data_IF_218525246461
#
_entry.id   IF_218525246461
#
_cell.length_a   1.000
_cell.length_b   1.000
_cell.length_c   1.000
_cell.angle_alpha   90.00
_cell.angle_beta   90.00
_cell.angle_gamma   90.00
#
_symmetry.space_group_name_H-M   'P 1'
#
loop_
_entity.id
_entity.type
_entity.pdbx_description
1 polymer ?
#
# COMPACT_ATOMS: atom_id res chain seq x y z
N UNK A 1 3.20 -0.61 -12.04
CA UNK A 1 1.78 -0.63 -12.55
C UNK A 1 1.82 -1.00 -13.80
N UNK A 2 2.66 -0.71 -14.49
CA UNK A 2 3.23 -1.22 -16.16
C UNK A 2 2.69 -2.59 -16.24
N UNK A 3 3.33 -2.90 -15.07
CA UNK A 3 3.53 -4.73 -15.03
C UNK A 3 1.87 -5.07 -14.75
N UNK A 4 1.62 -4.27 -13.76
CA UNK A 4 -0.31 -4.78 -13.24
C UNK A 4 -1.04 -4.89 -14.72
N UNK A 5 -0.73 -3.53 -15.38
CA UNK A 5 -1.51 -2.98 -16.27
C UNK A 5 -1.30 -4.07 -17.54
N UNK A 6 0.12 -4.65 -17.82
CA UNK A 6 0.40 -5.69 -18.88
C UNK A 6 -0.38 -7.00 -18.56
N UNK A 7 -0.61 -7.19 -17.20
CA UNK A 7 -1.15 -8.50 -16.95
C UNK A 7 -2.66 -8.29 -17.31
N UNK A 8 -2.93 -7.53 -16.85
CA UNK A 8 -4.30 -7.36 -16.73
C UNK A 8 -5.15 -7.06 -18.35
N UNK A 9 -4.73 -6.49 -19.22
CA UNK A 9 -4.85 -6.19 -20.31
C UNK A 9 -4.39 -7.50 -21.37
N UNK A 10 -2.96 -7.94 -21.33
CA UNK A 10 -2.55 -8.64 -21.73
C UNK A 10 -1.44 -7.92 -22.67
N UNK A 11 -1.26 -6.96 -22.89
CA UNK A 11 -0.70 -5.92 -23.48
C UNK A 11 0.81 -6.19 -23.13
N UNK A 12 1.77 -5.86 -24.30
CA UNK A 12 3.12 -5.99 -23.75
C UNK A 12 3.36 -5.17 -22.96
N UNK A 13 4.92 -5.09 -22.10
CA UNK A 13 4.90 -4.08 -21.28
C UNK A 13 5.43 -2.62 -21.52
N UNK A 14 6.27 -3.19 -22.28
CA UNK A 14 6.61 -2.01 -23.03
C UNK A 14 5.38 -0.85 -23.73
N UNK A 15 4.56 -1.31 -24.39
CA UNK A 15 3.28 -0.81 -24.68
C UNK A 15 2.57 -0.32 -23.64
N UNK A 16 2.44 -1.18 -22.80
CA UNK A 16 1.26 -0.72 -21.49
C UNK A 16 2.35 0.17 -20.79
N UNK A 17 3.63 0.22 -20.80
CA UNK A 17 4.37 1.67 -19.75
C UNK A 17 4.07 2.94 -20.40
N UNK A 18 4.43 2.54 -21.78
CA UNK A 18 3.95 4.10 -22.86
C UNK A 18 2.85 4.44 -22.51
N UNK A 19 1.34 3.63 -23.01
CA UNK A 19 0.32 4.24 -22.39
C UNK A 19 -0.10 5.05 -21.61
N UNK A 20 0.49 3.68 -20.10
CA UNK A 20 0.19 4.63 -18.77
C UNK A 20 1.05 5.97 -18.62
N UNK A 21 2.36 6.16 -19.14
CA UNK A 21 3.15 7.25 -18.59
C UNK A 21 2.45 8.79 -20.17
N UNK A 22 1.83 8.08 -21.08
CA UNK A 22 1.15 8.72 -21.75
C UNK A 22 -0.13 9.73 -20.85
N UNK A 23 -0.54 8.63 -20.68
CA UNK A 23 -2.20 9.33 -19.41
C UNK A 23 -1.58 10.31 -18.21
N UNK A 24 -0.42 9.62 -17.54
CA UNK A 24 -0.16 10.05 -16.44
C UNK A 24 0.61 11.43 -16.69
N UNK A 25 1.26 11.40 -18.04
CA UNK A 25 1.87 13.20 -18.20
C UNK A 25 0.82 14.26 -18.46
N UNK A 26 -0.35 13.45 -19.33
CA UNK A 26 -1.35 14.72 -19.90
C UNK A 26 -2.18 14.71 -18.68
N UNK A 27 -2.50 14.15 -17.78
CA UNK A 27 -3.45 14.68 -16.26
C UNK A 27 -2.69 15.38 -15.30
N UNK A 28 -1.35 15.14 -15.47
CA UNK A 28 -0.69 15.81 -14.38
C UNK A 28 -0.08 17.39 -14.95
N UNK A 29 0.42 17.51 -16.06
CA UNK A 29 0.32 18.63 -17.13
C UNK A 29 -0.98 19.60 -17.17
N UNK A 30 -1.94 18.78 -17.17
CA UNK A 30 -3.36 19.49 -17.30
C UNK A 30 -4.04 20.37 -16.03
N UNK A 31 -3.99 19.25 -14.81
CA UNK A 31 -4.25 19.79 -13.34
C UNK A 31 -3.57 19.65 -12.12
N UNK A 32 -2.32 19.74 -12.43
CA UNK A 32 -1.36 20.48 -11.70
C UNK A 32 -1.26 19.78 -10.21
N UNK A 33 -0.76 20.21 -9.29
CA UNK A 33 -1.12 19.36 -7.81
C UNK A 33 -2.24 19.45 -7.57
N UNK A 34 -3.44 20.01 -7.89
CA UNK A 34 -4.63 20.03 -7.28
C UNK A 34 -5.27 18.61 -7.94
N UNK A 35 -4.94 18.26 -9.23
CA UNK A 35 -5.28 16.85 -9.93
C UNK A 35 -4.62 15.68 -9.12
N UNK A 36 -3.49 15.82 -8.81
CA UNK A 36 -2.31 14.89 -8.33
C UNK A 36 -3.01 14.65 -6.82
N UNK A 37 -3.67 15.61 -6.15
CA UNK A 37 -3.95 15.38 -4.50
C UNK A 37 -5.16 14.36 -4.82
N UNK A 38 -6.10 15.24 -5.77
CA UNK A 38 -7.67 15.25 -6.17
C UNK A 38 -7.64 12.87 -5.92
N UNK A 39 -6.61 12.96 -7.22
CA UNK A 39 -6.36 11.27 -7.14
C UNK A 39 -5.91 10.75 -6.70
N UNK A 40 -4.34 11.15 -5.47
CA UNK A 40 -4.52 10.18 -4.72
C UNK A 40 -5.69 9.99 -3.45
N UNK A 41 -6.43 10.78 -2.98
CA UNK A 41 -7.62 10.77 -2.20
C UNK A 41 -8.45 9.95 -2.39
N UNK A 42 -8.63 9.93 -3.92
CA UNK A 42 -9.46 8.80 -4.57
C UNK A 42 -8.87 7.43 -3.96
N UNK A 43 -7.35 7.39 -4.44
CA UNK A 43 -6.25 5.84 -4.55
C UNK A 43 -6.38 5.73 -2.85
N UNK A 44 -6.54 6.55 -1.89
CA UNK A 44 -6.41 6.79 -0.13
C UNK A 44 -7.49 5.54 -0.04
N UNK A 45 -9.05 5.93 -0.54
CA UNK A 45 -9.78 5.37 0.01
C UNK A 45 -10.09 3.77 -0.73
N UNK A 46 -9.79 3.79 -1.76
CA UNK A 46 -9.71 2.24 -2.42
C UNK A 46 -8.83 1.49 -1.92
N UNK A 47 -7.25 2.06 -1.61
CA UNK A 47 -6.65 1.52 -0.41
C UNK A 47 -6.98 1.10 0.85
N UNK A 48 -7.14 1.90 1.65
CA UNK A 48 -7.73 1.98 2.71
C UNK A 48 -8.60 1.03 2.94
N UNK A 49 -9.93 1.11 2.10
CA UNK A 49 -10.92 0.22 2.32
C UNK A 49 -11.35 -1.02 1.56
N UNK A 50 -9.95 -1.69 0.53
CA UNK A 50 -9.85 -2.74 0.01
C UNK A 50 -8.90 -3.78 0.86
N UNK A 51 -8.14 -3.08 1.33
CA UNK A 51 -6.70 -3.69 2.42
C UNK A 51 -8.20 -4.24 3.85
N UNK A 52 -8.97 -3.24 4.25
CA UNK A 52 -9.45 -2.98 5.74
C UNK A 52 -10.52 -3.70 5.42
N UNK A 53 -11.30 -4.08 4.05
CA UNK A 53 -11.97 -5.27 4.22
C UNK A 53 -11.24 -6.92 3.81
N UNK A 54 -10.38 -6.78 3.15
CA UNK A 54 -9.96 -7.68 3.25
C UNK A 54 -9.25 -8.58 4.82
N UNK A 55 -9.25 -8.58 5.35
CA UNK A 55 -9.23 -8.38 6.88
C UNK A 55 -9.76 -9.49 7.49
N UNK A 56 -11.19 -8.93 7.88
CA UNK A 56 -12.31 -9.78 8.43
C UNK A 56 -12.68 -11.33 7.50
N UNK A 57 -12.55 -10.53 6.21
CA UNK A 57 -12.61 -12.02 5.13
C UNK A 57 -11.71 -12.88 5.29
N UNK A 58 -10.54 -13.28 4.79
CA UNK A 58 -9.46 -13.58 5.18
C UNK A 58 -9.81 -14.10 6.51
N UNK A 59 -9.62 -13.84 7.72
CA UNK A 59 -9.43 -14.20 9.00
C UNK A 59 -10.63 -15.60 9.24
N UNK A 60 -11.63 -14.88 8.33
CA UNK A 60 -12.84 -15.64 8.67
C UNK A 60 -13.01 -17.24 7.87
N UNK A 61 -12.07 -16.92 6.32
CA UNK A 61 -11.72 -18.35 5.71
C UNK A 61 -10.74 -19.14 6.25
N UNK A 62 -9.87 -18.80 7.03
CA UNK A 62 -9.11 -19.42 7.68
C UNK A 62 -9.34 -20.09 9.20
N UNK A 63 -10.16 -19.92 9.85
CA UNK A 63 -10.99 -20.37 10.65
C UNK A 63 -10.74 -19.38 12.17
N UNK A 64 -10.43 -18.11 12.02
CA UNK A 64 -10.34 -16.80 12.82
C UNK A 64 -8.79 -16.97 13.03
N UNK A 65 -8.46 -15.74 14.11
CA UNK A 65 -7.18 -15.15 14.53
C UNK A 65 -6.70 -16.26 15.39
N UNK A 66 -7.63 -17.39 15.96
CA UNK A 66 -6.76 -17.79 16.99
C UNK A 66 -5.70 -19.05 15.94
N UNK A 67 -6.63 -19.65 15.11
CA UNK A 67 -6.07 -20.49 13.52
C UNK A 67 -4.84 -20.28 13.22
N UNK A 68 -4.34 -18.88 12.68
CA UNK A 68 -3.55 -18.13 12.11
C UNK A 68 -2.21 -18.08 13.31
N UNK A 69 -2.71 -17.97 14.56
CA UNK A 69 -1.68 -17.81 15.80
C UNK A 69 -1.10 -18.92 15.77
N UNK A 70 -1.73 -20.28 15.72
CA UNK A 70 -1.75 -21.31 16.29
C UNK A 70 -0.63 -21.95 15.21
N UNK A 71 -0.44 -21.77 14.02
CA UNK A 71 -0.28 -22.13 12.50
C UNK A 71 1.66 -21.41 12.97
N UNK A 72 2.04 -20.33 13.50
CA UNK A 72 2.56 -19.47 13.53
C UNK A 72 3.60 -19.38 14.47
N UNK A 73 4.66 -19.67 13.46
CA UNK A 73 6.34 -19.46 15.00
C UNK A 73 5.80 -18.41 16.26
N UNK A 74 6.15 -18.66 17.00
CA UNK A 74 5.41 -17.52 18.35
C UNK A 74 6.77 -16.45 18.01
N UNK A 75 7.90 -16.40 17.28
CA UNK A 75 8.62 -15.31 17.07
C UNK A 75 8.25 -14.18 15.94
N UNK A 76 7.22 -15.08 15.05
CA UNK A 76 6.17 -13.88 14.23
C UNK A 76 5.68 -13.08 14.55
N UNK A 77 5.10 -13.10 15.86
CA UNK A 77 3.93 -12.56 16.64
C UNK A 77 5.03 -10.89 17.25
N UNK A 78 6.36 -11.60 17.51
CA UNK A 78 6.91 -10.39 17.96
C UNK A 78 7.84 -9.19 17.59
N UNK A 79 7.26 -7.69 18.00
CA UNK A 79 7.52 -6.31 17.27
C UNK A 79 8.85 -6.24 17.29
N UNK A 80 10.01 -6.85 17.83
CA UNK A 80 11.48 -6.69 17.40
C UNK A 80 11.52 -7.84 17.21
N UNK A 81 10.95 -8.51 16.06
CA UNK A 81 11.80 -9.74 15.44
C UNK A 81 12.48 -9.34 14.10
N UNK A 82 12.27 -7.99 13.96
CA UNK A 82 13.13 -7.55 12.44
C UNK A 82 14.45 -7.02 13.33
N UNK A 83 14.99 -6.51 14.31
CA UNK A 83 15.73 -6.30 15.13
C UNK A 83 16.12 -5.40 15.37
N UNK A 84 16.77 -4.28 16.43
CA UNK A 84 16.96 -3.37 16.82
C UNK A 84 17.84 -2.37 15.84
N UNK A 85 18.59 -3.09 15.39
CA UNK A 85 19.55 -2.57 14.13
C UNK A 85 18.98 -2.17 13.17
N UNK A 86 18.16 -2.91 12.38
CA UNK A 86 16.69 -2.38 11.49
C UNK A 86 15.83 -1.73 11.75
N UNK A 87 15.07 -1.90 12.94
CA UNK A 87 13.86 -1.00 13.18
C UNK A 87 14.52 0.28 13.40
N UNK A 88 15.88 0.56 14.22
CA UNK A 88 16.62 2.27 14.28
C UNK A 88 17.04 2.93 13.13
N UNK A 89 17.55 1.58 11.95
CA UNK A 89 17.56 2.10 10.40
C UNK A 89 16.06 2.34 9.61
N UNK A 90 15.57 1.56 9.40
CA UNK A 90 13.84 2.14 9.58
C UNK A 90 13.26 3.41 10.22
N UNK A 91 13.24 3.59 11.18
CA UNK A 91 13.27 5.19 11.79
C UNK A 91 13.90 6.20 11.03
N UNK A 92 15.26 6.13 10.69
CA UNK A 92 16.73 6.88 9.91
C UNK A 92 15.79 7.36 9.02
N UNK A 93 15.74 6.14 8.12
CA UNK A 93 15.10 6.52 6.75
C UNK A 93 14.07 6.54 6.96
N UNK A 94 12.69 6.61 7.33
CA UNK A 94 11.23 7.13 7.11
C UNK A 94 11.68 8.70 7.03
N UNK A 95 12.46 8.89 8.66
CA UNK A 95 12.40 10.47 9.04
C UNK A 95 13.02 11.12 8.30
N UNK A 96 14.02 10.77 7.36
CA UNK A 96 14.87 11.25 6.20
C UNK A 96 13.83 11.34 5.00
N UNK A 97 13.00 10.43 4.74
CA UNK A 97 11.69 10.16 3.50
C UNK A 97 10.91 10.68 4.03
N UNK A 98 10.20 11.01 4.61
CA UNK A 98 9.22 12.21 5.03
C UNK A 98 9.66 13.84 4.69
N UNK A 99 10.74 14.07 5.36
CA UNK A 99 11.87 15.51 5.70
C UNK A 99 12.04 15.60 4.82
N UNK A 100 12.73 15.38 3.83
CA UNK A 100 13.51 15.86 2.72
C UNK A 100 13.04 15.30 1.25
N UNK A 101 11.92 13.94 0.87
CA UNK A 101 11.42 13.54 0.18
C UNK A 101 10.76 14.51 -0.43
N UNK A 102 11.27 14.98 -1.79
CA UNK A 102 10.18 15.58 -2.75
C UNK A 102 9.05 15.78 -2.72
N UNK A 103 8.18 13.95 -3.13
CA UNK A 103 6.53 14.56 -2.43
C UNK A 103 5.98 14.84 -1.50
N UNK A 104 6.67 14.45 -0.14
CA UNK A 104 6.23 15.02 0.84
C UNK A 104 6.50 16.51 1.68
N UNK A 105 7.47 16.88 0.86
CA UNK A 105 8.01 18.72 1.16
C UNK A 105 7.19 19.52 -0.19
N UNK A 106 6.42 19.09 -1.06
CA UNK A 106 5.76 19.40 -1.99
C UNK A 106 4.67 20.10 -1.75
N UNK A 107 3.98 18.85 -0.75
CA UNK A 107 3.25 18.88 -0.17
C UNK A 107 2.83 19.57 0.88
N UNK A 108 3.60 20.27 1.47
CA UNK A 108 3.77 20.86 2.85
C UNK A 108 4.05 22.59 1.82
N UNK A 109 4.64 22.65 1.18
CA UNK A 109 4.42 24.23 0.37
C UNK A 109 3.21 24.34 -0.21
N UNK A 110 2.52 23.47 -0.66
CA UNK A 110 1.49 23.20 -1.52
C UNK A 110 0.13 23.90 -0.04
N UNK A 111 0.35 23.59 1.62
CA UNK A 111 -0.54 23.83 2.26
C UNK A 111 -0.77 25.40 2.35
N UNK A 112 -1.56 25.65 2.78
CA UNK A 112 -2.49 26.85 2.87
C UNK A 112 -1.58 28.04 4.15
N UNK A 113 -1.62 27.44 4.82
CA UNK A 113 -0.81 27.92 6.16
C UNK A 113 0.44 26.63 7.16
N UNK A 114 0.63 26.97 7.54
CA UNK A 114 1.85 25.79 8.49
C UNK A 114 1.10 25.18 9.70
N UNK A 115 0.17 25.43 10.19
CA UNK A 115 -1.14 24.75 10.79
C UNK A 115 -1.87 23.83 10.27
N UNK A 116 -1.99 24.40 8.98
CA UNK A 116 -2.47 23.25 7.69
C UNK A 116 -1.59 21.85 7.57
N UNK A 117 -0.67 22.35 7.71
CA UNK A 117 0.53 21.40 7.19
C UNK A 117 0.86 20.52 8.22
N UNK A 118 1.47 21.10 9.34
CA UNK A 118 1.52 20.43 10.58
C UNK A 118 0.18 19.08 11.10
N UNK A 119 -0.62 20.05 11.04
CA UNK A 119 -1.89 19.00 11.32
C UNK A 119 -2.42 17.87 10.45
N UNK A 120 -2.07 18.21 9.00
CA UNK A 120 -2.18 16.63 8.12
C UNK A 120 -0.88 16.26 8.19
N UNK A 121 0.34 16.46 8.57
CA UNK A 121 1.03 15.72 8.59
C UNK A 121 1.38 14.66 9.94
N UNK A 122 0.20 15.62 10.84
CA UNK A 122 0.02 14.56 12.35
C UNK A 122 -1.01 13.52 11.99
N UNK A 123 -2.25 13.99 11.29
CA UNK A 123 -3.10 13.14 10.37
C UNK A 123 -2.54 11.86 10.16
N UNK A 124 -1.95 12.30 8.85
CA UNK A 124 -0.74 11.40 7.97
C UNK A 124 -0.59 10.17 8.78
N UNK A 125 0.36 10.53 9.55
CA UNK A 125 1.12 9.96 10.47
C UNK A 125 0.37 9.06 11.20
N UNK A 126 -0.69 9.14 11.89
CA UNK A 126 -2.08 8.37 12.52
C UNK A 126 -2.38 7.47 11.82
N UNK A 127 -2.93 7.85 11.10
CA UNK A 127 -3.57 6.70 9.67
C UNK A 127 -2.38 5.91 9.30
N UNK A 128 -1.64 6.21 8.71
CA UNK A 128 -0.26 5.55 8.67
C UNK A 128 0.17 4.60 9.49
N UNK A 129 0.28 4.84 10.74
CA UNK A 129 0.60 3.97 12.21
C UNK A 129 -0.60 2.80 12.34
N UNK A 130 -1.98 3.82 12.24
CA UNK A 130 -3.32 2.55 12.46
C UNK A 130 -2.87 1.77 10.94
N UNK A 131 -2.75 1.69 10.02
CA UNK A 131 -3.46 1.18 8.61
C UNK A 131 -2.13 0.39 8.24
N UNK A 132 -0.79 0.47 9.25
CA UNK A 132 0.38 -0.07 9.05
C UNK A 132 0.07 -1.97 9.40
N UNK A 133 -1.31 -2.27 10.32
CA UNK A 133 -1.50 -2.97 10.68
C UNK A 133 -2.34 -4.00 9.81
N UNK A 134 -2.75 -3.47 9.04
CA UNK A 134 -3.58 -4.04 8.25
C UNK A 134 -3.00 -4.71 7.33
N UNK A 135 -1.74 -4.55 6.58
CA UNK A 135 -0.98 -4.96 5.42
C UNK A 135 -0.39 -6.62 6.03
N UNK A 136 0.12 -6.30 7.36
CA UNK A 136 0.77 -6.57 8.52
C UNK A 136 0.08 -8.02 9.00
N UNK A 137 -1.32 -8.07 8.59
CA UNK A 137 -2.23 -8.86 9.12
C UNK A 137 -2.05 -10.00 8.10
N UNK A 138 -2.91 -9.50 6.83
CA UNK A 138 -2.50 -10.07 5.63
C UNK A 138 -1.69 -11.12 5.30
N UNK A 139 -0.12 -10.30 5.96
CA UNK A 139 1.39 -11.23 5.60
C UNK A 139 1.31 -11.90 6.50
N UNK A 140 0.87 -12.23 7.92
CA UNK A 140 0.87 -13.33 8.66
C UNK A 140 0.03 -14.08 8.56
N UNK A 141 -1.39 -13.82 7.93
CA UNK A 141 -2.20 -15.04 7.52
C UNK A 141 -1.21 -15.68 5.81
N UNK A 142 -1.06 -14.72 5.17
CA UNK A 142 -0.33 -15.73 3.99
C UNK A 142 0.74 -16.77 4.49
N UNK A 143 1.46 -16.22 5.21
CA UNK A 143 2.83 -16.82 5.89
C UNK A 143 2.12 -17.96 6.61
N UNK A 144 0.94 -17.97 7.65
CA UNK A 144 0.53 -19.06 8.02
C UNK A 144 -0.22 -20.33 6.85
N UNK A 145 -0.82 -19.66 6.21
CA UNK A 145 -1.52 -20.73 5.34
C UNK A 145 -0.57 -21.18 4.21
N UNK A 146 0.51 -20.42 3.45
CA UNK A 146 1.69 -20.45 2.60
C UNK A 146 3.14 -20.41 3.50
N UNK A 147 3.50 -21.10 3.73
CA UNK A 147 4.81 -21.20 4.70
C UNK A 147 6.10 -20.46 3.72
N UNK A 148 6.34 -20.88 2.75
CA UNK A 148 7.22 -20.70 1.44
C UNK A 148 6.66 -19.73 0.27
N UNK A 149 6.00 -19.08 0.68
CA UNK A 149 5.57 -17.87 -0.37
C UNK A 149 6.64 -16.84 -0.36
N UNK A 150 7.26 -16.51 -1.47
CA UNK A 150 7.75 -15.02 -1.45
C UNK A 150 6.90 -13.57 -1.01
N UNK A 151 7.66 -12.69 -0.02
CA UNK A 151 6.94 -11.83 0.50
C UNK A 151 6.33 -10.71 -0.49
N UNK A 152 6.54 -10.31 -1.47
CA UNK A 152 6.01 -9.58 -2.55
C UNK A 152 4.95 -10.32 -2.97
N UNK A 153 4.50 -11.10 -2.80
CA UNK A 153 3.15 -12.25 -3.37
C UNK A 153 2.17 -12.47 -2.79
N UNK A 154 2.61 -12.69 -1.05
CA UNK A 154 2.05 -12.73 0.02
C UNK A 154 0.70 -12.42 -0.14
N UNK A 155 0.28 -10.94 -0.54
CA UNK A 155 -1.13 -10.21 -0.37
C UNK A 155 -1.81 -10.73 -1.63
N UNK A 156 -1.57 -10.41 -2.90
CA UNK A 156 -1.73 -11.19 -4.01
C UNK A 156 -2.52 -12.52 -3.81
N UNK A 157 -2.01 -13.82 -3.51
CA UNK A 157 -2.24 -15.04 -3.21
C UNK A 157 -3.29 -15.10 -2.11
N UNK A 158 -3.27 -14.65 -1.53
CA UNK A 158 -4.10 -14.40 -0.22
C UNK A 158 -5.47 -13.50 -0.54
N UNK A 159 -5.12 -12.42 -1.75
CA UNK A 159 -6.31 -12.00 -1.95
C UNK A 159 -6.94 -13.75 -3.06
N UNK A 160 -6.48 -13.95 -3.79
CA UNK A 160 -7.03 -14.88 -5.02
C UNK A 160 -7.15 -16.66 -4.60
N UNK A 161 -6.59 -16.79 -3.67
CA UNK A 161 -6.95 -18.09 -2.85
C UNK A 161 -7.72 -18.25 -1.39
N UNK A 162 -8.10 -17.33 -1.04
CA UNK A 162 -8.33 -17.45 0.14
C UNK A 162 -9.52 -15.81 0.31
N UNK A 163 -9.74 -15.44 -0.94
CA UNK A 163 -11.40 -14.42 -1.27
C UNK A 163 -12.16 -14.95 -2.28
N UNK A 164 -13.65 -14.80 -2.25
CA UNK A 164 -14.45 -14.89 -3.67
C UNK A 164 -13.82 -13.55 -4.50
N UNK A 165 -13.90 -13.88 -6.03
CA UNK A 165 -13.36 -13.26 -7.17
C UNK A 165 -13.47 -12.12 -7.12
N UNK A 166 -15.09 -11.57 -6.78
CA UNK A 166 -15.48 -10.02 -7.00
C UNK A 166 -13.92 -9.22 -5.71
N UNK A 167 -13.98 -9.60 -4.20
CA UNK A 167 -13.12 -9.40 -3.58
C UNK A 167 -12.17 -9.00 -3.82
N UNK A 168 -11.20 -10.62 -4.06
CA UNK A 168 -10.05 -10.48 -4.41
C UNK A 168 -9.68 -9.42 -5.62
N UNK A 169 -10.93 -8.97 -6.87
CA UNK A 169 -10.50 -7.74 -7.50
C UNK A 169 -10.14 -6.69 -7.11
N UNK A 170 -11.10 -5.79 -6.30
CA UNK A 170 -11.01 -4.98 -5.06
C UNK A 170 -9.75 -4.85 -4.63
N UNK A 171 -9.08 -6.29 -3.89
CA UNK A 171 -7.87 -5.85 -3.39
C UNK A 171 -6.28 -5.68 -4.20
N UNK A 172 -6.53 -6.95 -5.37
CA UNK A 172 -5.93 -6.32 -6.21
C UNK A 172 -5.95 -5.09 -6.73
N UNK A 173 -7.09 -4.43 -7.11
CA UNK A 173 -7.08 -3.14 -8.03
C UNK A 173 -6.71 -2.12 -6.39
N UNK A 174 -6.68 -2.24 -5.19
CA UNK A 174 -5.75 -1.33 -4.07
C UNK A 174 -4.64 -1.63 -4.00
N UNK A 175 -3.68 -2.93 -4.39
CA UNK A 175 -2.39 -2.92 -4.87
C UNK A 175 -2.17 -1.76 -5.79
N UNK A 176 -2.97 -2.17 -7.55
CA UNK A 176 -2.47 -1.38 -8.44
C UNK A 176 -2.34 -0.26 -7.98
N UNK A 177 -3.37 0.74 -7.52
CA UNK A 177 -3.85 1.72 -6.71
C UNK A 177 -2.46 2.90 -6.07
N UNK A 178 -2.23 1.82 -4.97
CA UNK A 178 -0.58 1.94 -4.40
C UNK A 178 0.23 2.48 -4.95
N UNK A 179 0.76 1.26 -6.17
CA UNK A 179 2.09 1.51 -7.11
C UNK A 179 1.80 2.37 -7.88
N UNK A 180 0.50 2.90 -8.62
CA UNK A 180 0.47 3.96 -9.08
C UNK A 180 0.31 5.20 -8.67
N UNK A 181 -0.11 5.40 -7.23
CA UNK A 181 0.25 6.57 -6.40
C UNK A 181 1.79 7.02 -5.88
N UNK A 182 2.52 6.29 -5.68
CA UNK A 182 3.67 6.29 -5.67
C UNK A 182 4.59 6.69 -6.66
N UNK A 183 4.34 5.86 -7.88
CA UNK A 183 4.41 6.58 -9.28
C UNK A 183 3.96 7.83 -9.99
N UNK A 184 2.97 8.48 -9.04
CA UNK A 184 2.55 9.57 -9.47
C UNK A 184 3.42 10.87 -8.71
N UNK A 185 3.23 10.48 -7.11
CA UNK A 185 4.30 11.31 -6.60
C UNK A 185 6.01 11.53 -6.99
N UNK A 186 6.52 10.64 -7.76
CA UNK A 186 7.77 10.72 -7.96
C UNK A 186 8.09 11.51 -9.16
N UNK A 187 6.84 11.88 -9.92
CA UNK A 187 7.29 12.54 -11.35
C UNK A 187 6.90 14.28 -11.02
#
# INVERSE_FOLDING_TARGET
>A
TATIISVLTGLSTELAILICGAVLVIYTMSGGMWSVTMTDVIHFFVLVGGFSLAVPFVLHNVGGWESVVAKLPPEQLGFTKVGWKTIIGLIIMYFMTFSTGQESVQRYFAAKDEKTAVLGSIICGIIMALFAFVPAMLGLVALAEFPNIEANNAVATVALNLMPPIMAGFVMAAVVSATLSSGAGDL
#
